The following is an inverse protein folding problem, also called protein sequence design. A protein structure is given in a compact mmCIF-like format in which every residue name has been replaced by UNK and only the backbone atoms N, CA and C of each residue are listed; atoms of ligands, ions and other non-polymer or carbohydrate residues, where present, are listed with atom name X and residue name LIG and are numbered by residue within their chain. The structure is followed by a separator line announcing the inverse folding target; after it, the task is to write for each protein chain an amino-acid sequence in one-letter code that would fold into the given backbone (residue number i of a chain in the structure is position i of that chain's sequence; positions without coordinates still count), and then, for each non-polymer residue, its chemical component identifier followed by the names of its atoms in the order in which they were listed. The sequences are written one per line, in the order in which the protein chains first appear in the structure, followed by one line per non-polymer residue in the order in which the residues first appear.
data_IF_927405654700
#
_entry.id   IF_927405654700
#
_cell.length_a   1.000
_cell.length_b   1.000
_cell.length_c   1.000
_cell.angle_alpha   90.00
_cell.angle_beta   90.00
_cell.angle_gamma   90.00
#
_symmetry.space_group_name_H-M   'P 1'
#
loop_
_entity.id
_entity.type
_entity.pdbx_description
1 polymer ?
#
# COMPACT_ATOMS: atom_id res chain seq x y z
N UNK A 1 12.65 18.98 19.50
CA UNK A 1 11.76 18.55 18.99
C UNK A 1 11.83 16.80 18.99
N UNK A 2 11.08 16.57 20.10
CA UNK A 2 10.63 15.19 19.80
C UNK A 2 10.04 14.59 19.12
N UNK A 3 10.46 13.59 17.71
CA UNK A 3 9.99 13.58 17.01
C UNK A 3 8.64 12.15 17.45
N UNK A 4 7.57 12.47 17.26
CA UNK A 4 6.55 11.43 17.57
C UNK A 4 6.64 10.17 16.79
N UNK A 5 7.55 9.30 17.02
CA UNK A 5 7.63 8.35 16.35
C UNK A 5 6.58 6.96 16.67
N UNK A 6 5.56 7.11 17.64
CA UNK A 6 4.86 6.14 18.12
C UNK A 6 3.77 6.20 17.01
N UNK A 7 3.01 4.79 16.26
CA UNK A 7 2.20 4.53 15.74
C UNK A 7 0.83 4.40 16.14
N UNK A 8 -0.05 4.57 16.20
CA UNK A 8 -1.35 3.99 16.45
C UNK A 8 -2.01 2.94 15.44
N UNK A 9 -2.28 1.55 15.58
CA UNK A 9 -2.60 0.98 14.19
C UNK A 9 -3.88 0.71 14.74
N UNK A 10 -4.91 1.25 13.60
CA UNK A 10 -6.04 0.91 13.17
C UNK A 10 -6.39 -0.05 12.33
N UNK A 11 -7.24 -0.98 12.47
CA UNK A 11 -7.97 -2.07 11.45
C UNK A 11 -7.13 -3.60 11.53
N UNK A 12 -7.02 -4.47 10.95
CA UNK A 12 -6.19 -5.85 10.63
C UNK A 12 -5.87 -6.36 12.29
N UNK A 13 -5.22 -6.96 11.75
CA UNK A 13 -4.88 -7.98 13.05
C UNK A 13 -3.96 -7.28 14.60
N UNK A 14 -3.46 -6.17 14.30
CA UNK A 14 -2.96 -5.30 14.96
C UNK A 14 -3.92 -4.12 15.60
N UNK A 15 -5.46 -4.02 15.46
CA UNK A 15 -6.23 -3.05 16.06
C UNK A 15 -5.81 -2.54 17.34
N UNK A 16 -5.77 -1.28 17.24
CA UNK A 16 -5.69 -1.04 18.98
C UNK A 16 -4.09 -0.77 19.72
N UNK A 17 -3.22 -1.65 19.12
CA UNK A 17 -1.95 -1.51 19.59
C UNK A 17 -0.94 -0.01 19.01
N UNK A 18 -0.53 0.20 19.70
CA UNK A 18 0.33 0.85 19.92
C UNK A 18 2.06 0.12 19.35
N UNK A 19 3.01 0.90 18.50
CA UNK A 19 4.09 0.47 17.89
C UNK A 19 5.14 1.88 17.85
N UNK A 20 6.39 1.79 18.01
CA UNK A 20 7.33 2.66 16.98
C UNK A 20 7.47 2.44 15.82
N UNK A 21 7.18 3.28 14.71
CA UNK A 21 7.09 3.83 13.70
C UNK A 21 8.67 4.64 12.78
N UNK A 22 9.35 5.14 14.14
CA UNK A 22 10.19 6.23 13.59
C UNK A 22 9.58 7.37 12.84
N UNK A 23 9.77 7.71 11.43
CA UNK A 23 9.30 8.73 11.11
C UNK A 23 8.86 8.32 9.41
N UNK A 24 8.46 6.78 9.47
CA UNK A 24 8.43 6.00 8.48
C UNK A 24 6.92 5.93 7.97
N UNK A 25 6.60 5.91 6.60
CA UNK A 25 5.31 6.37 5.54
C UNK A 25 4.75 5.06 5.97
N UNK A 26 5.39 3.83 5.81
CA UNK A 26 4.72 2.56 5.96
C UNK A 26 5.46 2.05 7.63
N UNK A 27 4.33 1.21 7.94
CA UNK A 27 4.85 0.68 9.52
C UNK A 27 4.41 -1.12 8.73
N UNK A 28 5.47 -2.08 8.55
CA UNK A 28 5.32 -3.56 8.35
C UNK A 28 5.59 -4.49 9.51
N UNK A 29 4.60 -5.18 9.81
CA UNK A 29 4.54 -6.05 10.63
C UNK A 29 4.41 -7.62 10.28
N UNK A 30 5.74 -8.52 10.38
CA UNK A 30 4.73 -10.07 10.27
C UNK A 30 4.07 -10.85 11.25
N UNK A 31 3.27 -11.13 10.92
CA UNK A 31 2.37 -11.75 11.63
C UNK A 31 2.08 -13.58 10.76
N UNK A 32 2.21 -14.83 11.18
CA UNK A 32 1.84 -15.81 11.06
C UNK A 32 2.47 -15.96 9.51
N UNK A 33 3.97 -15.36 9.46
CA UNK A 33 4.84 -15.67 8.20
C UNK A 33 4.20 -14.36 6.87
N UNK A 34 3.31 -13.93 7.42
CA UNK A 34 2.95 -12.57 6.49
C UNK A 34 3.00 -11.41 6.96
N UNK A 35 3.23 -10.74 5.86
CA UNK A 35 3.51 -9.11 6.09
C UNK A 35 2.34 -8.30 5.72
N UNK A 36 2.21 -7.75 7.38
CA UNK A 36 1.08 -6.93 7.27
C UNK A 36 1.23 -5.88 7.08
N UNK A 37 0.98 -4.96 6.16
CA UNK A 37 1.30 -3.78 6.31
C UNK A 37 -0.08 -2.20 6.88
N UNK A 38 0.85 -1.26 7.59
CA UNK A 38 0.14 -0.30 7.44
C UNK A 38 0.72 1.10 7.15
N UNK A 39 -0.49 1.95 6.85
CA UNK A 39 -0.15 3.32 5.94
C UNK A 39 0.24 4.31 6.94
N UNK A 40 0.82 5.40 7.28
CA UNK A 40 0.72 6.28 7.82
C UNK A 40 -0.40 7.30 7.09
N UNK A 41 -1.24 7.43 8.43
CA UNK A 41 -1.98 8.70 8.06
C UNK A 41 -1.73 10.27 8.50
N UNK A 42 -2.78 11.15 8.20
CA UNK A 42 -2.36 12.95 8.43
C UNK A 42 -3.34 12.79 10.23
N UNK A 43 -3.89 11.42 10.20
CA UNK A 43 -4.84 11.66 11.79
C UNK A 43 -3.65 11.56 12.59
N UNK A 44 -3.53 12.00 14.36
CA UNK A 44 -2.89 11.51 15.40
C UNK A 44 -4.05 11.25 16.53
N UNK A 45 -3.66 10.43 17.27
CA UNK A 45 -4.21 9.62 18.38
C UNK A 45 -3.32 10.25 19.74
N UNK A 46 -4.36 10.96 20.33
CA UNK A 46 -3.64 11.60 21.62
C UNK A 46 -2.79 12.85 21.16
N UNK A 47 -1.94 12.99 22.33
CA UNK A 47 -0.97 14.12 22.10
C UNK A 47 0.62 13.20 21.72
N UNK A 48 0.49 11.53 21.26
CA UNK A 48 1.97 11.32 21.03
C UNK A 48 1.76 10.29 19.47
N UNK A 49 1.04 9.92 19.29
CA UNK A 49 0.70 9.05 18.10
C UNK A 49 0.12 9.32 16.89
N UNK A 50 1.26 8.92 15.56
CA UNK A 50 0.27 9.06 14.71
C UNK A 50 -0.68 7.82 14.43
N UNK A 51 -1.80 7.91 13.39
CA UNK A 51 -2.17 6.77 13.04
C UNK A 51 -1.74 6.41 11.80
N UNK A 52 -1.96 5.18 11.72
CA UNK A 52 -1.58 3.85 10.57
C UNK A 52 -2.64 2.86 10.36
N UNK A 53 -2.77 3.07 9.03
CA UNK A 53 -4.39 2.18 8.50
C UNK A 53 -4.15 1.07 8.05
N UNK A 54 -4.65 -0.23 8.00
CA UNK A 54 -3.87 -1.29 7.58
C UNK A 54 -4.37 -1.11 6.14
N UNK A 55 -3.55 -1.74 5.63
CA UNK A 55 -3.24 -1.49 3.69
C UNK A 55 -3.55 -3.08 3.61
N UNK A 56 -3.13 -3.53 4.01
CA UNK A 56 -3.11 -5.20 3.89
C UNK A 56 -2.43 -6.18 4.35
N UNK A 57 -2.38 -7.22 3.53
CA UNK A 57 -1.44 -8.37 3.91
C UNK A 57 -0.74 -8.67 2.50
N UNK A 58 1.06 -9.04 2.74
CA UNK A 58 1.31 -9.63 1.46
C UNK A 58 2.37 -10.70 2.09
N UNK A 59 2.76 -11.49 0.80
CA UNK A 59 3.79 -12.57 1.51
C UNK A 59 5.10 -11.63 1.48
N UNK A 60 5.96 -12.37 2.13
CA UNK A 60 7.35 -11.99 2.98
C UNK A 60 8.31 -11.81 1.69
N UNK A 61 7.97 -12.83 0.30
CA UNK A 61 8.81 -12.79 -0.83
C UNK A 61 8.06 -11.36 -2.18
N UNK A 62 6.85 -11.19 -1.20
CA UNK A 62 6.12 -10.20 -2.66
C UNK A 62 5.04 -10.90 -3.25
N UNK A 63 4.47 -9.79 -3.49
CA UNK A 63 3.35 -10.77 -4.74
C UNK A 63 4.42 -10.56 -5.99
N UNK A 64 4.31 -12.41 -7.02
CA UNK A 64 5.22 -12.45 -8.07
C UNK A 64 4.69 -11.14 -9.34
N UNK A 65 5.87 -10.51 -9.52
CA UNK A 65 5.70 -9.80 -10.59
C UNK A 65 5.40 -10.39 -11.98
N UNK A 66 3.45 -10.18 -12.33
CA UNK A 66 3.76 -10.64 -13.54
C UNK A 66 2.44 -11.16 -13.48
N UNK A 67 2.20 -12.02 -12.19
CA UNK A 67 0.83 -12.61 -12.33
C UNK A 67 -0.86 -11.42 -12.93
N UNK A 68 -0.52 -10.83 -14.08
CA UNK A 68 -1.56 -10.00 -14.28
C UNK A 68 -1.89 -10.91 -16.02
N UNK A 69 -3.20 -11.60 -15.97
CA UNK A 69 -3.26 -12.27 -17.24
C UNK A 69 -2.97 -10.86 -18.05
N UNK A 70 -2.69 -11.51 -18.91
CA UNK A 70 -2.30 -10.48 -20.33
C UNK A 70 -3.91 -10.57 -21.48
N UNK A 71 -4.42 -11.61 -21.18
CA UNK A 71 -5.98 -11.40 -22.08
C UNK A 71 -7.10 -10.79 -21.14
N UNK A 72 -6.45 -10.60 -19.55
CA UNK A 72 -7.45 -9.45 -18.88
C UNK A 72 -7.27 -8.33 -19.30
N UNK A 73 -6.59 -7.93 -19.88
CA UNK A 73 -6.43 -6.56 -20.74
C UNK A 73 -7.06 -6.39 -21.70
N UNK A 74 -8.44 -5.57 -20.94
CA UNK A 74 -9.25 -5.19 -21.70
C UNK A 74 -8.33 -3.80 -22.73
N UNK A 75 -8.72 -4.06 -24.10
CA UNK A 75 -7.95 -3.00 -24.71
C UNK A 75 -8.84 -2.11 -24.62
N UNK A 76 -8.63 -0.96 -24.61
CA UNK A 76 -9.53 0.50 -24.46
C UNK A 76 -10.27 0.91 -25.91
N UNK A 77 -10.96 0.88 -25.88
CA UNK A 77 -11.48 1.09 -27.40
C UNK A 77 -11.37 2.32 -27.36
N UNK A 78 -10.31 3.14 -27.71
CA UNK A 78 -9.71 4.29 -28.92
C UNK A 78 -8.67 4.02 -29.82
N UNK A 79 -8.54 3.57 -30.53
CA UNK A 79 -7.62 4.49 -31.54
C UNK A 79 -7.45 3.49 -33.27
N UNK A 80 -8.84 3.44 -33.70
CA UNK A 80 -9.15 2.96 -35.30
C UNK A 80 -9.92 4.25 -35.77
N UNK A 81 -9.55 5.49 -35.70
CA UNK A 81 -9.72 6.22 -36.03
C UNK A 81 -8.67 7.68 -36.57
N UNK A 82 -8.24 7.61 -37.58
CA UNK A 82 -7.29 9.19 -38.50
C UNK A 82 -5.75 8.22 -38.42
N UNK A 83 -5.41 7.99 -39.64
CA UNK A 83 -4.34 8.53 -40.60
C UNK A 83 -3.01 7.62 -40.88
N UNK A 84 -3.11 7.28 -42.09
CA UNK A 84 -1.91 7.15 -42.87
C UNK A 84 -2.22 6.87 -44.61
N UNK A 85 -1.91 7.90 -44.78
CA UNK A 85 -1.75 7.51 -46.69
C UNK A 85 -0.56 7.51 -47.24
N UNK A 86 -0.04 7.22 -48.21
CA UNK A 86 0.95 7.14 -48.63
C UNK A 86 1.54 5.69 -50.13
N UNK A 87 1.30 5.27 -51.25
CA UNK A 87 1.83 4.77 -52.05
C UNK A 87 2.19 3.62 -52.38
N UNK A 88 1.21 3.20 -53.43
CA UNK A 88 1.61 2.75 -54.59
C UNK A 88 0.70 2.01 -55.55
#
# INVERSE_FOLDING_TARGET
MDTKTNAYLVGGPCDGSSRDAGDKALLEVEIDGMMHRYIRTTKQHGTDATVYNYDGMVAPDGGEPGVEDPAARVASPKADSEGHGGTH
#
